data_IF_346027193777
#
_entry.id   IF_346027193777
#
_cell.length_a   1.000
_cell.length_b   1.000
_cell.length_c   1.000
_cell.angle_alpha   90.00
_cell.angle_beta   90.00
_cell.angle_gamma   90.00
#
_symmetry.space_group_name_H-M   'P 1'
#
loop_
_entity.id
_entity.type
_entity.pdbx_description
1 polymer ?
#
# COMPACT_ATOMS: atom_id res chain seq x y z
N UNK A 1 -24.73 -3.87 1.21
CA UNK A 1 -25.13 -4.57 -0.21
C UNK A 1 -26.99 -4.42 -0.61
N UNK A 2 -27.76 -3.17 0.09
CA UNK A 2 -28.72 -2.78 -0.11
C UNK A 2 -29.27 -1.81 -0.85
N UNK A 3 -28.15 -1.07 -0.97
CA UNK A 3 -28.52 0.52 -1.93
C UNK A 3 -27.93 0.05 -3.62
N UNK A 4 -27.37 -0.90 -3.79
CA UNK A 4 -26.60 -0.90 -5.18
C UNK A 4 -27.77 -1.84 -6.12
N UNK A 5 -28.84 -2.64 -5.09
CA UNK A 5 -29.82 -3.13 -5.77
C UNK A 5 -31.14 -2.91 -6.26
N UNK A 6 -31.37 -0.99 -5.45
CA UNK A 6 -32.11 -0.30 -5.67
C UNK A 6 -32.03 0.91 -6.85
N UNK A 7 -30.65 1.02 -7.10
CA UNK A 7 -29.83 1.81 -8.34
C UNK A 7 -30.34 1.87 -9.58
N UNK A 8 -31.62 0.71 -9.86
CA UNK A 8 -32.00 0.42 -11.04
C UNK A 8 -30.58 0.24 -12.45
N UNK A 9 -29.76 -0.09 -11.68
CA UNK A 9 -28.57 -1.12 -11.97
C UNK A 9 -29.13 -2.11 -12.92
N UNK A 10 -29.22 -2.07 -14.16
CA UNK A 10 -30.42 -2.97 -14.96
C UNK A 10 -29.44 -4.02 -15.13
N UNK A 11 -29.00 -5.19 -14.84
CA UNK A 11 -28.72 -6.55 -14.45
C UNK A 11 -29.21 -6.81 -16.01
N UNK A 12 -27.70 -6.69 -17.47
CA UNK A 12 -28.21 -7.61 -18.37
C UNK A 12 -28.63 -8.62 -17.87
N UNK A 13 -29.65 -8.81 -17.72
CA UNK A 13 -30.00 -10.31 -17.27
C UNK A 13 -30.52 -11.29 -18.10
N UNK A 14 -29.83 -11.12 -19.96
CA UNK A 14 -30.21 -11.75 -20.79
C UNK A 14 -28.67 -12.56 -21.61
N UNK A 15 -27.33 -12.69 -21.08
CA UNK A 15 -26.08 -13.26 -20.84
C UNK A 15 -25.28 -13.69 -20.15
N UNK A 16 -24.91 -13.11 -18.86
CA UNK A 16 -23.75 -12.94 -18.16
C UNK A 16 -24.09 -14.33 -17.43
N UNK A 17 -24.96 -14.87 -17.05
CA UNK A 17 -25.17 -16.18 -15.98
C UNK A 17 -24.39 -17.07 -16.71
N UNK A 18 -24.49 -17.52 -18.54
CA UNK A 18 -24.25 -18.67 -19.49
C UNK A 18 -22.66 -18.18 -19.56
N UNK A 19 -21.78 -16.98 -19.52
CA UNK A 19 -20.54 -16.55 -19.86
C UNK A 19 -19.98 -16.93 -17.82
N UNK A 20 -20.21 -16.94 -17.04
CA UNK A 20 -19.81 -16.96 -15.59
C UNK A 20 -20.37 -18.87 -15.66
N UNK A 21 -20.97 -19.68 -15.69
CA UNK A 21 -21.29 -21.00 -15.73
C UNK A 21 -20.47 -21.50 -16.46
N UNK A 22 -20.31 -20.95 -18.15
CA UNK A 22 -19.42 -21.71 -19.10
C UNK A 22 -17.82 -21.52 -18.37
N UNK A 23 -17.39 -20.17 -17.43
CA UNK A 23 -15.78 -20.46 -17.47
C UNK A 23 -15.76 -21.53 -16.18
N UNK A 24 -16.66 -21.32 -15.08
CA UNK A 24 -16.85 -22.48 -13.77
C UNK A 24 -16.08 -23.68 -14.40
N UNK A 25 -17.33 -24.05 -15.40
CA UNK A 25 -16.88 -25.62 -16.14
C UNK A 25 -15.93 -25.69 -16.75
N UNK A 26 -14.79 -24.47 -17.38
CA UNK A 26 -13.63 -24.06 -18.49
C UNK A 26 -12.55 -24.67 -16.99
N UNK A 27 -12.91 -24.24 -16.16
CA UNK A 27 -12.03 -23.80 -14.85
C UNK A 27 -12.17 -25.00 -14.24
N UNK A 28 -13.24 -25.51 -13.96
CA UNK A 28 -13.27 -27.03 -13.67
C UNK A 28 -12.42 -28.44 -14.40
N UNK A 29 -13.44 -28.17 -16.09
CA UNK A 29 -11.87 -29.02 -16.47
C UNK A 29 -11.00 -29.30 -17.08
N UNK A 30 -9.94 -27.69 -17.00
CA UNK A 30 -9.28 -27.62 -18.28
C UNK A 30 -8.47 -26.44 -17.50
N UNK A 31 -8.37 -26.51 -15.95
CA UNK A 31 -7.47 -25.56 -15.10
C UNK A 31 -7.29 -26.58 -13.86
N UNK A 32 -6.32 -25.78 -13.08
CA UNK A 32 -5.86 -26.16 -12.01
C UNK A 32 -6.22 -25.34 -11.02
N UNK A 33 -6.60 -25.80 -9.72
CA UNK A 33 -6.24 -24.69 -8.72
C UNK A 33 -5.54 -24.02 -8.38
N UNK A 34 -5.42 -23.09 -7.78
CA UNK A 34 -3.89 -22.11 -8.05
C UNK A 34 -4.76 -20.73 -7.09
N UNK A 35 -5.36 -21.43 -5.72
CA UNK A 35 -5.39 -20.28 -4.54
C UNK A 35 -4.26 -19.37 -4.37
N UNK A 36 -5.06 -17.57 -4.37
CA UNK A 36 -3.93 -16.84 -4.25
C UNK A 36 -3.57 -16.48 -2.69
N UNK A 37 -2.26 -16.89 -2.34
CA UNK A 37 -2.02 -16.90 -0.90
C UNK A 37 -1.93 -15.32 -0.66
N UNK A 38 -1.01 -14.43 -1.34
CA UNK A 38 -1.13 -13.24 -0.79
C UNK A 38 -1.61 -12.28 -2.32
N UNK A 39 -2.71 -11.15 -1.85
CA UNK A 39 -2.44 -10.25 -2.63
C UNK A 39 -2.54 -8.34 -1.54
N UNK A 40 -1.46 -7.88 -2.31
CA UNK A 40 -0.78 -6.69 -1.73
C UNK A 40 -1.63 -5.76 -2.89
N UNK A 41 -2.19 -4.40 -2.46
CA UNK A 41 -2.95 -3.16 -3.19
C UNK A 41 -2.93 -1.92 -2.49
N UNK A 42 -2.65 -1.07 -3.40
CA UNK A 42 -2.12 0.30 -3.07
C UNK A 42 -3.29 0.81 -3.41
N UNK A 43 -4.15 1.92 -2.46
CA UNK A 43 -5.34 3.03 -2.81
C UNK A 43 -5.69 2.31 -4.30
N UNK A 44 -6.68 1.05 -4.08
CA UNK A 44 -7.36 0.66 -5.32
C UNK A 44 -8.51 1.50 -5.20
N UNK A 45 -8.74 2.40 -6.59
CA UNK A 45 -10.20 3.33 -6.85
C UNK A 45 -10.95 2.72 -7.55
N UNK A 46 -11.93 3.13 -7.56
CA UNK A 46 -13.57 3.04 -8.42
C UNK A 46 -13.63 4.04 -9.29
N UNK A 47 -12.88 4.21 -10.75
CA UNK A 47 -12.92 4.61 -11.79
C UNK A 47 -14.02 5.10 -12.92
N UNK A 48 -14.30 3.17 -12.96
CA UNK A 48 -15.14 2.74 -14.13
C UNK A 48 -16.60 2.87 -13.39
N UNK A 49 -17.19 4.14 -14.47
CA UNK A 49 -18.51 4.03 -14.28
C UNK A 49 -19.24 5.23 -13.78
N UNK A 50 -18.34 6.13 -13.97
CA UNK A 50 -18.72 7.45 -13.37
C UNK A 50 -19.78 8.46 -13.87
N UNK A 51 -19.82 8.00 -15.09
CA UNK A 51 -20.95 9.38 -15.75
C UNK A 51 -21.95 8.57 -16.55
N UNK A 52 -22.40 7.37 -16.93
CA UNK A 52 -23.10 6.42 -17.46
C UNK A 52 -23.48 4.73 -17.40
N UNK A 53 -22.60 4.23 -16.87
CA UNK A 53 -22.57 2.43 -16.84
C UNK A 53 -21.62 2.19 -15.29
N UNK A 54 -22.19 2.46 -13.63
CA UNK A 54 -21.16 1.57 -12.73
C UNK A 54 -21.39 0.01 -13.15
N UNK A 55 -20.23 -0.57 -13.72
CA UNK A 55 -19.35 -1.51 -14.20
C UNK A 55 -19.25 -2.25 -12.99
N UNK A 56 -19.93 -2.82 -11.97
CA UNK A 56 -19.73 -3.35 -10.58
C UNK A 56 -18.93 -4.72 -11.14
N UNK A 57 -17.60 -4.61 -11.60
CA UNK A 57 -17.04 -5.98 -11.35
C UNK A 57 -17.22 -6.52 -10.69
N UNK A 58 -17.76 -8.21 -10.59
CA UNK A 58 -17.44 -9.23 -9.32
C UNK A 58 -16.44 -9.27 -9.11
N UNK A 59 -16.32 -9.38 -7.51
CA UNK A 59 -15.33 -9.96 -6.64
C UNK A 59 -14.39 -8.83 -6.45
N UNK A 60 -14.21 -7.74 -6.44
CA UNK A 60 -13.59 -6.12 -6.00
C UNK A 60 -14.02 -6.14 -4.69
N UNK A 61 -14.81 -6.08 -4.04
CA UNK A 61 -14.89 -6.02 -2.37
C UNK A 61 -14.71 -7.33 -1.82
N UNK A 62 -15.22 -8.61 -2.66
CA UNK A 62 -14.82 -10.23 -1.79
C UNK A 62 -14.77 -10.96 -2.34
N UNK A 63 -13.19 -11.60 -2.55
CA UNK A 63 -12.67 -12.22 -3.46
C UNK A 63 -12.27 -13.62 -2.72
N UNK A 64 -13.20 -14.51 -2.31
CA UNK A 64 -12.79 -16.06 -1.83
C UNK A 64 -11.68 -16.48 -2.41
N UNK A 65 -11.32 -16.11 -3.37
CA UNK A 65 -9.83 -16.96 -3.43
C UNK A 65 -8.61 -16.68 -2.88
N UNK A 66 -8.42 -15.23 -2.47
CA UNK A 66 -7.47 -14.97 -1.56
C UNK A 66 -7.64 -14.91 -0.01
N UNK A 67 -6.62 -15.68 0.18
CA UNK A 67 -6.04 -16.29 1.47
C UNK A 67 -5.46 -14.95 2.57
N UNK A 68 -4.74 -14.39 2.07
CA UNK A 68 -4.10 -13.11 2.99
C UNK A 68 -4.06 -11.79 2.15
N UNK A 69 -5.14 -10.66 2.03
CA UNK A 69 -5.35 -9.88 1.54
C UNK A 69 -4.46 -8.36 2.50
N UNK A 70 -3.84 -7.60 1.75
CA UNK A 70 -3.29 -6.38 1.93
C UNK A 70 -3.98 -5.52 1.38
N UNK A 71 -4.68 -4.33 1.35
CA UNK A 71 -4.90 -2.95 1.14
C UNK A 71 -4.65 -1.61 2.23
N UNK A 72 -3.39 -0.76 1.26
CA UNK A 72 -2.65 0.27 1.90
C UNK A 72 -3.45 2.27 1.11
N UNK A 73 -4.08 2.65 2.00
CA UNK A 73 -4.84 3.65 1.46
C UNK A 73 -4.38 4.77 1.63
N UNK A 74 -4.95 6.29 1.11
CA UNK A 74 -4.62 7.63 1.30
C UNK A 74 -5.56 7.82 1.75
N UNK A 75 -5.11 9.05 3.24
CA UNK A 75 -5.97 9.39 4.17
C UNK A 75 -6.67 10.99 3.00
N UNK A 76 -5.71 11.75 2.80
CA UNK A 76 -5.53 12.91 2.12
C UNK A 76 -6.10 13.30 0.37
N UNK A 77 -6.38 12.21 0.11
CA UNK A 77 -6.67 11.86 -1.17
C UNK A 77 -8.25 12.75 -1.48
N UNK A 78 -8.51 13.54 -2.27
CA UNK A 78 -9.81 14.56 -2.52
C UNK A 78 -10.38 14.59 -3.89
N UNK A 79 -9.72 13.81 -5.07
CA UNK A 79 -10.31 13.66 -6.04
C UNK A 79 -11.23 13.10 -5.97
N UNK A 80 -12.35 13.43 -6.90
CA UNK A 80 -13.68 12.42 -6.99
C UNK A 80 -13.65 11.26 -7.77
N UNK A 81 -12.87 11.12 -8.69
CA UNK A 81 -12.43 10.06 -9.51
C UNK A 81 -11.55 9.41 -8.85
N UNK A 82 -10.90 9.01 -8.08
CA UNK A 82 -9.77 8.74 -6.79
C UNK A 82 -10.31 7.88 -5.69
N UNK A 83 -12.19 7.72 -5.45
CA UNK A 83 -12.75 7.29 -4.34
C UNK A 83 -12.47 6.00 -4.27
N UNK A 84 -11.52 5.39 -2.90
CA UNK A 84 -11.41 4.76 -2.52
C UNK A 84 -12.61 3.36 -2.72
N UNK A 85 -12.10 1.91 -2.55
CA UNK A 85 -12.52 0.78 -2.92
C UNK A 85 -12.06 0.14 -1.62
N UNK A 86 -13.03 0.14 -0.20
CA UNK A 86 -12.86 -0.56 0.23
C UNK A 86 -13.07 -1.79 0.26
N UNK A 87 -12.57 -3.03 0.94
CA UNK A 87 -12.90 -4.91 0.83
C UNK A 87 -13.65 -4.59 2.21
N UNK A 88 -14.78 -5.73 2.27
CA UNK A 88 -15.96 -6.08 2.66
C UNK A 88 -15.08 -7.15 3.79
N UNK A 89 -15.92 -7.07 4.74
CA UNK A 89 -15.63 -8.16 5.57
C UNK A 89 -15.06 -9.30 5.14
N UNK A 90 -14.05 -9.73 5.67
CA UNK A 90 -13.54 -10.81 5.91
C UNK A 90 -14.23 -11.81 5.63
N UNK A 91 -14.29 -13.34 4.58
CA UNK A 91 -14.53 -14.33 4.56
C UNK A 91 -14.00 -15.46 5.70
N UNK A 92 -14.54 -16.91 5.84
CA UNK A 92 -13.62 -17.60 6.77
C UNK A 92 -12.45 -17.76 6.48
N UNK A 93 -11.68 -18.19 7.27
CA UNK A 93 -10.46 -18.44 6.64
C UNK A 93 -9.28 -17.30 5.47
N UNK A 94 -9.96 -16.10 5.57
CA UNK A 94 -8.90 -14.98 4.98
C UNK A 94 -8.79 -13.76 6.03
N UNK A 95 -7.47 -13.97 6.06
CA UNK A 95 -7.02 -12.31 6.58
C UNK A 95 -6.43 -11.54 5.99
N UNK A 96 -7.73 -10.33 6.17
CA UNK A 96 -7.65 -9.00 5.16
C UNK A 96 -7.96 -7.61 5.94
N UNK A 97 -6.49 -7.25 5.50
CA UNK A 97 -6.39 -6.17 6.50
C UNK A 97 -6.19 -5.08 5.52
N UNK A 98 -6.66 -3.32 5.93
CA UNK A 98 -6.78 -2.16 5.52
C UNK A 98 -5.91 -1.03 6.32
N UNK A 99 -4.90 -0.93 5.82
CA UNK A 99 -4.52 0.11 6.39
C UNK A 99 -4.38 1.74 6.05
N UNK A 100 -4.52 2.58 6.69
CA UNK A 100 -4.72 4.24 6.23
C UNK A 100 -3.49 4.60 6.29
N UNK A 101 -2.92 5.34 5.21
CA UNK A 101 -1.20 6.03 5.61
C UNK A 101 -1.44 7.52 4.99
N UNK A 102 -0.90 8.58 5.25
CA UNK A 102 -0.59 9.38 5.34
C UNK A 102 -0.74 10.42 4.30
N UNK A 103 -1.19 11.04 3.47
CA UNK A 103 -0.62 11.35 1.94
C UNK A 103 -1.88 11.20 0.74
N UNK A 104 -2.02 11.34 -0.68
CA UNK A 104 -2.52 11.64 -1.78
C UNK A 104 -2.43 9.73 -2.74
N UNK A 105 -2.76 9.39 -3.12
CA UNK A 105 -2.71 8.36 -3.73
C UNK A 105 -1.64 7.67 -4.52
N UNK A 106 -1.18 8.38 -4.73
CA UNK A 106 0.27 8.62 -5.03
C UNK A 106 1.85 8.83 -4.03
N UNK A 107 1.28 9.40 -3.34
CA UNK A 107 2.16 9.33 -1.94
C UNK A 107 2.00 7.60 -0.99
N UNK A 108 0.28 7.15 -1.33
CA UNK A 108 0.82 5.85 -0.75
C UNK A 108 1.23 4.51 -2.14
N UNK A 109 0.60 4.90 -3.29
CA UNK A 109 0.85 4.08 -4.27
C UNK A 109 2.42 4.35 -5.19
N UNK A 110 3.16 5.16 -5.00
CA UNK A 110 4.12 5.57 -5.45
C UNK A 110 4.10 6.10 -7.13
N UNK A 111 5.17 6.82 -7.35
CA UNK A 111 4.88 7.62 -8.77
C UNK A 111 5.46 8.80 -8.54
N UNK A 112 5.77 9.94 -7.38
CA UNK A 112 6.55 10.61 -7.42
C UNK A 112 8.04 10.95 -7.62
N UNK A 113 8.94 11.72 -7.99
CA UNK A 113 10.16 11.89 -8.59
C UNK A 113 10.60 10.79 -7.21
N UNK A 114 11.51 10.50 -7.14
CA UNK A 114 12.32 9.44 -5.88
C UNK A 114 12.84 10.75 -5.21
N UNK A 115 12.70 12.16 -5.17
CA UNK A 115 13.67 12.94 -3.92
C UNK A 115 12.33 13.32 -3.05
N UNK A 116 11.19 12.45 -3.24
CA UNK A 116 9.74 13.37 -2.81
C UNK A 116 8.87 11.83 -2.48
N UNK A 117 9.38 11.12 -2.51
CA UNK A 117 8.95 9.67 -2.68
C UNK A 117 8.67 9.13 -1.03
N UNK A 118 9.16 9.78 0.05
CA UNK A 118 9.44 9.13 1.25
C UNK A 118 8.22 8.83 1.78
N UNK A 119 7.03 9.16 1.53
CA UNK A 119 5.61 9.10 2.24
C UNK A 119 5.34 7.60 1.38
N UNK A 120 5.66 6.93 0.10
CA UNK A 120 5.60 5.64 -0.81
C UNK A 120 6.04 4.94 -0.34
N UNK A 121 8.03 5.29 0.21
CA UNK A 121 7.93 4.33 1.06
C UNK A 121 8.06 3.37 2.36
N UNK A 122 6.72 4.50 2.95
CA UNK A 122 6.63 4.09 4.34
C UNK A 122 5.22 2.62 3.78
N UNK A 123 4.35 3.23 2.87
CA UNK A 123 3.70 2.22 2.66
C UNK A 123 4.36 0.51 2.03
N UNK A 124 5.43 1.04 1.48
CA UNK A 124 5.80 0.12 0.45
C UNK A 124 6.75 -0.83 1.43
N UNK A 125 7.16 -0.29 2.63
CA UNK A 125 8.12 -0.71 4.00
C UNK A 125 7.29 -1.51 4.41
N UNK A 126 6.19 -1.55 4.60
CA UNK A 126 4.85 -2.06 5.31
C UNK A 126 4.48 -3.00 4.76
N UNK A 127 3.95 -2.80 3.44
CA UNK A 127 3.91 -3.69 2.06
C UNK A 127 4.67 -5.40 2.40
N UNK A 128 5.71 -4.78 2.12
CA UNK A 128 7.11 -5.89 2.51
C UNK A 128 6.65 -6.56 3.57
N UNK A 129 7.11 -6.00 4.76
CA UNK A 129 6.88 -6.76 6.12
C UNK A 129 5.90 -7.50 5.72
N UNK A 130 4.41 -7.18 5.29
CA UNK A 130 3.76 -8.10 5.36
C UNK A 130 4.00 -9.01 4.41
N UNK A 131 3.95 -8.75 3.04
CA UNK A 131 4.45 -10.25 2.12
C UNK A 131 5.30 -10.76 2.98
N UNK A 132 6.09 -10.57 3.67
CA UNK A 132 7.51 -11.73 3.53
C UNK A 132 6.88 -12.28 4.97
N UNK A 133 5.81 -11.78 6.01
CA UNK A 133 5.51 -12.24 7.01
C UNK A 133 4.21 -13.30 6.32
N UNK A 134 3.79 -13.24 5.29
CA UNK A 134 2.87 -14.24 4.77
C UNK A 134 3.83 -15.39 3.70
N UNK A 135 4.89 -15.31 4.21
CA UNK A 135 6.29 -16.60 2.92
C UNK A 135 6.81 -15.82 1.57
N UNK A 136 6.19 -14.95 1.31
CA UNK A 136 6.96 -14.40 0.16
C UNK A 136 8.29 -14.52 -0.23
N UNK A 137 8.78 -14.65 -0.86
CA UNK A 137 10.32 -14.53 -1.21
C UNK A 137 10.58 -13.27 -1.73
N UNK A 138 11.37 -12.33 -0.55
CA UNK A 138 11.83 -11.18 -1.01
C UNK A 138 13.60 -11.19 -0.99
N UNK A 139 13.60 -10.28 -2.46
CA UNK A 139 14.98 -9.96 -2.20
C UNK A 139 15.35 -8.60 -1.25
N UNK A 140 16.40 -9.54 0.01
CA UNK A 140 15.70 -8.19 1.12
C UNK A 140 17.32 -7.22 0.72
N UNK A 141 18.19 -7.72 0.08
CA UNK A 141 19.13 -6.68 -0.20
C UNK A 141 18.66 -5.69 -1.37
N UNK A 142 17.70 -5.72 -2.30
CA UNK A 142 16.65 -4.90 -3.18
C UNK A 142 15.99 -3.97 -2.63
N UNK A 143 15.21 -4.91 -1.26
CA UNK A 143 14.41 -4.16 -0.57
C UNK A 143 14.81 -2.74 0.56
N UNK A 144 15.96 -3.46 0.98
CA UNK A 144 16.73 -2.45 1.30
C UNK A 144 17.47 -1.39 1.06
N UNK A 145 18.08 -1.59 -0.41
CA UNK A 145 18.27 -0.30 -1.44
C UNK A 145 17.23 0.35 -1.52
N UNK A 146 15.63 0.22 -1.86
CA UNK A 146 14.68 0.81 -2.61
C UNK A 146 13.85 1.78 -1.17
N UNK A 147 14.63 1.09 -0.22
CA UNK A 147 13.96 1.54 0.88
C UNK A 147 14.89 2.50 1.91
N UNK A 148 16.22 2.47 1.14
CA UNK A 148 17.27 3.87 1.33
C UNK A 148 17.69 3.53 2.49
N UNK A 149 17.98 2.15 3.11
CA UNK A 149 19.20 1.19 3.68
C UNK A 149 20.50 0.80 3.20
N UNK A 150 20.39 0.64 1.97
CA UNK A 150 21.83 0.97 1.25
C UNK A 150 21.51 1.32 0.22
N UNK A 151 23.24 1.64 -0.14
CA UNK A 151 23.51 2.73 -1.37
C UNK A 151 23.63 1.50 -2.29
N UNK A 152 22.96 1.84 -3.49
CA UNK A 152 23.24 1.00 -4.38
C UNK A 152 24.74 1.21 -5.23
N UNK A 153 25.00 0.26 -5.66
CA UNK A 153 26.54 -0.80 -6.04
C UNK A 153 27.37 0.00 -7.04
N UNK A 154 26.35 0.52 -8.02
CA UNK A 154 26.96 1.26 -8.93
C UNK A 154 27.02 3.00 -8.81
N UNK A 155 28.20 3.25 -8.71
CA UNK A 155 28.52 4.58 -7.98
C UNK A 155 27.40 5.72 -9.06
N UNK A 156 27.47 5.60 -9.92
CA UNK A 156 26.44 7.08 -11.04
C UNK A 156 24.82 6.72 -10.73
N UNK A 157 24.53 5.53 -9.72
CA UNK A 157 23.34 5.69 -9.35
C UNK A 157 23.04 6.39 -8.23
N UNK A 158 21.41 7.62 -8.42
CA UNK A 158 21.50 7.88 -7.45
C UNK A 158 21.05 6.87 -5.91
N UNK A 159 21.02 7.61 -4.88
CA UNK A 159 20.24 6.92 -4.02
C UNK A 159 19.01 7.09 -3.63
N UNK A 160 18.30 5.72 -2.94
CA UNK A 160 16.92 5.67 -2.58
C UNK A 160 16.43 6.62 -1.53
N UNK A 161 15.68 7.33 -1.51
CA UNK A 161 15.25 8.04 -0.12
C UNK A 161 14.57 7.14 0.90
N UNK A 162 14.98 7.09 2.22
CA UNK A 162 14.11 6.49 3.03
C UNK A 162 12.89 6.76 3.15
N UNK A 163 11.79 6.09 4.25
CA UNK A 163 11.17 6.15 4.44
C UNK A 163 10.47 7.50 5.60
N UNK A 164 10.24 8.34 5.42
CA UNK A 164 9.91 9.23 6.38
C UNK A 164 8.78 10.21 6.32
N UNK A 165 7.50 10.29 7.17
CA UNK A 165 6.50 10.67 7.60
C UNK A 165 7.06 12.31 8.43
N UNK A 166 7.46 12.19 9.14
CA UNK A 166 7.62 13.88 9.98
C UNK A 166 8.49 14.95 8.86
N UNK A 167 9.34 15.24 7.97
CA UNK A 167 9.44 15.81 7.32
C UNK A 167 9.35 16.59 6.10
N UNK A 168 8.82 15.18 5.52
CA UNK A 168 8.63 15.29 3.94
C UNK A 168 6.50 16.34 4.22
N UNK A 169 6.67 16.55 2.49
CA UNK A 169 5.57 17.51 2.30
C UNK A 169 4.80 16.30 1.60
N UNK A 170 3.17 16.87 1.92
CA UNK A 170 2.11 16.09 1.26
C UNK A 170 1.84 16.71 -0.05
N UNK A 171 2.01 16.07 -1.25
CA UNK A 171 1.45 16.14 -2.01
C UNK A 171 -0.09 16.71 -2.87
N UNK A 172 -0.71 17.84 -3.17
CA UNK A 172 -1.41 18.28 -3.59
C UNK A 172 -1.84 17.65 -4.95
N UNK A 173 -2.83 16.17 -5.30
CA UNK A 173 -3.35 15.86 -6.40
C UNK A 173 -4.46 16.54 -6.72
N UNK A 174 -5.23 17.41 -6.00
CA UNK A 174 -6.29 18.08 -6.73
C UNK A 174 -6.18 19.60 -6.60
N UNK A 175 -5.04 19.40 -8.58
CA UNK A 175 -4.87 20.21 -8.95
C UNK A 175 -5.59 20.81 -10.35
N UNK A 176 -5.48 21.71 -11.03
CA UNK A 176 -5.80 22.37 -12.45
C UNK A 176 -7.03 22.03 -12.79
N UNK A 177 -7.27 21.09 -13.76
CA UNK A 177 -8.20 20.42 -14.59
C UNK A 177 -9.16 19.50 -13.34
N UNK A 178 -8.53 18.83 -12.59
CA UNK A 178 -9.30 18.28 -11.57
C UNK A 178 -10.20 18.91 -10.98
N UNK A 179 -10.36 19.82 -10.96
CA UNK A 179 -11.14 21.01 -10.07
C UNK A 179 -12.27 21.25 -10.70
N UNK A 180 -12.62 21.24 -12.16
CA UNK A 180 -13.37 20.75 -13.31
C UNK A 180 -14.30 19.92 -13.05
N UNK A 181 -13.60 18.96 -12.70
CA UNK A 181 -14.72 17.54 -12.46
C UNK A 181 -15.63 17.57 -10.93
N UNK A 182 -14.91 18.31 -9.69
CA UNK A 182 -15.55 18.56 -8.86
C UNK A 182 -16.81 19.08 -8.74
N UNK A 183 -17.49 19.84 -9.34
CA UNK A 183 -18.37 20.95 -10.13
C UNK A 183 -19.20 20.35 -10.74
N UNK A 184 -19.29 18.87 -11.40
CA UNK A 184 -19.98 18.07 -12.25
C UNK A 184 -21.20 17.26 -11.41
N UNK A 185 -21.82 17.53 -11.21
CA UNK A 185 -22.77 16.38 -10.27
C UNK A 185 -22.54 15.00 -10.76
N UNK A 186 -22.66 14.25 -9.80
CA UNK A 186 -22.75 12.88 -9.94
C UNK A 186 -23.30 11.77 -9.28
N UNK A 187 -23.74 10.64 -9.69
CA UNK A 187 -24.52 10.06 -8.89
C UNK A 187 -24.08 8.65 -8.24
N UNK A 188 -23.63 9.15 -6.75
CA UNK A 188 -22.43 8.12 -6.22
C UNK A 188 -23.68 7.61 -5.00
N UNK A 189 -22.87 6.59 -4.27
CA UNK A 189 -23.32 5.64 -2.95
C UNK A 189 -22.27 6.47 -1.92
N UNK A 190 -23.25 7.57 -1.33
CA UNK A 190 -22.74 7.79 -0.12
C UNK A 190 -22.65 7.18 1.22
N UNK A 191 -21.37 6.45 1.57
CA UNK A 191 -21.10 5.83 2.68
C UNK A 191 -21.40 6.25 4.06
N UNK A 192 -20.98 7.57 4.34
CA UNK A 192 -21.43 8.28 5.59
C UNK A 192 -22.59 8.37 6.10
N UNK A 193 -23.51 8.19 4.99
CA UNK A 193 -25.51 8.54 4.88
C UNK A 193 -25.89 7.04 4.61
N UNK A 194 -25.00 6.05 4.22
CA UNK A 194 -25.78 4.61 3.66
C UNK A 194 -26.71 4.75 2.59
N UNK A 195 -26.95 6.31 1.90
CA UNK A 195 -28.01 5.78 0.33
C UNK A 195 -27.32 6.19 -0.80
N UNK A 196 -27.44 6.19 -1.71
CA UNK A 196 -27.43 6.25 -2.94
C UNK A 196 -27.89 8.25 -3.20
N UNK A 197 -27.39 9.03 -3.84
CA UNK A 197 -27.82 10.39 -4.45
C UNK A 197 -27.13 10.61 -5.17
N UNK A 198 -27.08 12.23 -5.59
CA UNK A 198 -26.73 13.37 -6.71
C UNK A 198 -25.91 14.04 -5.87
N UNK A 199 -24.43 13.72 -5.85
CA UNK A 199 -23.87 14.93 -5.20
C UNK A 199 -22.57 15.51 -5.97
N UNK A 200 -22.64 16.54 -5.20
CA UNK A 200 -21.17 17.59 -6.15
C UNK A 200 -20.25 17.47 -4.78
N UNK A 201 -18.72 16.07 -5.65
CA UNK A 201 -17.68 15.89 -4.91
C UNK A 201 -17.30 17.11 -4.18
N UNK A 202 -17.17 18.54 -4.39
CA UNK A 202 -16.54 19.76 -4.23
C UNK A 202 -15.15 19.53 -3.36
N UNK A 203 -14.13 18.44 -3.77
CA UNK A 203 -13.06 18.26 -3.21
C UNK A 203 -13.20 17.70 -1.81
N UNK A 204 -14.45 16.58 -1.52
CA UNK A 204 -14.63 16.42 -0.15
C UNK A 204 -13.81 15.18 0.22
N UNK A 205 -13.41 14.80 1.25
CA UNK A 205 -12.29 13.95 1.82
C UNK A 205 -13.17 12.81 1.66
N UNK A 206 -12.01 11.99 2.12
CA UNK A 206 -12.46 10.68 2.22
C UNK A 206 -13.05 10.08 3.61
N UNK A 207 -14.13 9.18 3.50
CA UNK A 207 -14.79 8.71 4.34
C UNK A 207 -14.04 7.55 5.24
N UNK A 208 -13.18 7.76 6.43
CA UNK A 208 -12.77 6.40 6.85
C UNK A 208 -13.50 5.93 8.14
N UNK A 209 -14.19 4.18 7.62
CA UNK A 209 -15.11 3.79 9.00
C UNK A 209 -14.37 3.93 10.44
N UNK A 210 -15.27 3.87 11.33
CA UNK A 210 -14.92 3.96 12.67
C UNK A 210 -14.43 2.65 12.93
N UNK A 211 -13.45 2.53 13.56
CA UNK A 211 -12.08 1.00 13.69
C UNK A 211 -11.64 0.83 13.18
N UNK A 212 -10.95 1.59 12.01
CA UNK A 212 -10.24 1.31 11.34
C UNK A 212 -8.69 1.66 11.69
N UNK A 213 -8.15 0.74 10.90
CA UNK A 213 -6.40 0.99 11.07
C UNK A 213 -5.46 2.08 10.44
N UNK A 214 -5.14 2.52 11.38
CA UNK A 214 -4.03 3.53 10.99
C UNK A 214 -2.85 3.21 11.24
N UNK A 215 -1.76 3.75 10.22
CA UNK A 215 -0.52 3.47 10.12
C UNK A 215 0.16 4.40 11.46
N UNK A 216 1.41 4.16 12.26
CA UNK A 216 2.10 4.63 12.69
C UNK A 216 2.66 6.27 12.48
N UNK A 217 2.99 6.05 11.10
CA UNK A 217 3.01 7.26 10.39
C UNK A 217 2.23 8.42 10.25
N UNK A 218 0.80 8.02 10.45
CA UNK A 218 0.27 8.78 10.83
C UNK A 218 -0.22 9.49 11.89
N UNK A 219 0.15 8.79 13.36
CA UNK A 219 -0.11 9.66 14.25
C UNK A 219 1.64 10.44 14.64
N UNK A 220 2.92 9.71 14.17
CA UNK A 220 4.47 10.17 13.51
C UNK A 220 4.43 11.21 13.33
N UNK A 221 3.22 12.03 12.29
CA UNK A 221 3.11 13.46 11.62
C UNK A 221 2.22 14.05 12.12
N UNK A 222 1.40 13.52 12.73
CA UNK A 222 0.46 14.59 13.66
C UNK A 222 1.51 15.57 15.38
N UNK A 223 2.26 14.34 15.16
CA UNK A 223 3.10 15.18 16.38
C UNK A 223 3.95 15.84 16.01
N UNK A 224 4.58 15.58 14.52
CA UNK A 224 5.88 16.48 14.01
C UNK A 224 5.30 17.97 13.50
N UNK A 225 4.18 17.52 13.06
CA UNK A 225 3.37 18.94 12.24
C UNK A 225 2.39 19.31 12.98
N UNK A 226 2.39 20.33 13.47
CA UNK A 226 1.16 21.26 14.27
C UNK A 226 -0.18 21.42 13.76
N UNK A 227 -0.07 21.56 12.27
CA UNK A 227 -0.73 21.60 11.26
C UNK A 227 -1.61 20.35 10.84
N UNK A 228 -1.18 19.34 10.68
CA UNK A 228 -1.66 17.71 10.15
C UNK A 228 -2.74 17.42 11.30
N UNK A 229 -3.94 17.52 10.95
CA UNK A 229 -4.97 17.30 11.60
C UNK A 229 -5.91 16.76 10.43
N UNK A 230 -5.97 15.88 9.70
CA UNK A 230 -6.92 15.75 9.38
C UNK A 230 -8.12 15.39 9.66
N UNK A 231 -9.36 15.89 8.80
CA UNK A 231 -10.98 15.96 10.06
C UNK A 231 -11.33 14.75 9.60
N UNK A 232 -11.35 14.27 8.48
CA UNK A 232 -11.89 12.41 7.94
C UNK A 232 -11.04 11.48 9.28
N UNK A 233 -10.53 11.83 10.28
CA UNK A 233 -10.28 10.58 10.96
C UNK A 233 -11.41 10.34 11.99
N UNK A 234 -11.56 8.81 11.77
CA UNK A 234 -12.89 8.39 13.13
C UNK A 234 -12.49 8.43 14.69
N UNK A 235 -13.50 8.52 15.48
CA UNK A 235 -13.23 8.69 16.64
C UNK A 235 -12.34 7.53 17.00
N UNK A 236 -12.58 6.69 16.56
CA UNK A 236 -11.92 5.09 16.74
C UNK A 236 -11.11 4.45 16.18
N UNK A 237 -9.74 4.55 16.70
CA UNK A 237 -8.74 3.95 15.57
C UNK A 237 -8.13 3.15 16.13
N UNK A 238 -7.50 2.08 15.15
CA UNK A 238 -6.20 1.26 15.77
C UNK A 238 -4.92 2.00 15.02
N UNK A 239 -4.02 1.61 15.70
CA UNK A 239 -2.84 1.95 15.28
C UNK A 239 -1.48 0.60 14.53
N UNK A 240 -1.12 0.05 13.59
CA UNK A 240 -0.15 -0.38 12.98
C UNK A 240 1.28 0.04 12.91
N UNK A 241 1.74 -0.87 13.05
CA UNK A 241 3.67 -0.56 12.76
C UNK A 241 3.75 -2.08 11.55
N UNK A 242 4.85 -1.16 10.94
CA UNK A 242 5.47 -1.81 9.67
C UNK A 242 6.68 -2.62 10.56
N UNK A 243 5.94 -3.80 10.22
CA UNK A 243 6.44 -5.38 10.80
C UNK A 243 8.39 -5.18 9.49
N UNK A 244 9.11 -5.12 10.45
CA UNK A 244 10.40 -4.89 10.39
C UNK A 244 10.72 -6.19 9.50
N UNK A 245 11.99 -5.85 8.00
CA UNK A 245 12.63 -7.29 7.71
C UNK A 245 13.52 -7.66 7.80
N UNK A 246 13.82 -8.95 7.77
CA UNK A 246 14.58 -9.60 9.20
C UNK A 246 16.19 -8.84 8.78
N UNK A 247 17.04 -8.76 9.65
CA UNK A 247 18.34 -8.33 9.97
C UNK A 247 19.48 -9.01 8.62
N UNK A 248 20.34 -8.66 7.91
CA UNK A 248 21.20 -9.37 7.26
C UNK A 248 22.31 -10.03 8.49
N UNK A 249 22.66 -11.18 7.84
CA UNK A 249 23.48 -12.09 8.42
C UNK A 249 24.15 -11.37 8.91
N UNK A 250 25.05 -11.24 10.22
CA UNK A 250 26.13 -10.61 10.64
C UNK A 250 27.43 -11.05 10.49
N UNK A 251 27.76 -10.37 9.63
CA UNK A 251 29.41 -11.10 8.77
C UNK A 251 30.14 -11.43 10.00
N UNK A 252 30.79 -12.51 9.25
CA UNK A 252 31.92 -13.49 10.59
C UNK A 252 32.96 -12.39 10.63
N UNK A 253 33.31 -12.56 12.22
CA UNK A 253 34.29 -11.90 12.47
C UNK A 253 35.76 -11.67 11.33
N UNK A 254 36.19 -10.78 10.91
CA UNK A 254 37.35 -10.86 9.87
C UNK A 254 38.48 -11.45 10.92
N UNK A 255 38.97 -13.00 10.29
CA UNK A 255 39.88 -13.33 11.34
C UNK A 255 41.10 -12.28 11.32
N UNK A 256 42.09 -12.22 12.11
CA UNK A 256 42.67 -11.57 12.49
C UNK A 256 44.31 -12.11 11.03
N UNK A 257 44.66 -11.45 10.13
CA UNK A 257 45.81 -11.93 9.94
C UNK A 257 46.65 -12.10 10.62
N UNK A 258 47.34 -13.77 10.52
CA UNK A 258 48.21 -14.42 11.81
C UNK A 258 49.58 -13.37 11.53
N UNK A 259 49.46 -12.92 12.66
CA UNK A 259 51.01 -12.40 13.25
C UNK A 259 52.00 -13.10 13.36
N UNK A 260 52.69 -12.59 11.45
CA UNK A 260 54.49 -13.96 11.71
C UNK A 260 55.05 -13.10 12.18
N UNK A 261 55.56 -13.68 13.72
CA UNK A 261 56.67 -12.96 14.94
C UNK A 261 57.53 -13.57 14.19
N UNK A 262 58.99 -13.06 13.00
CA UNK A 262 60.22 -13.28 12.87
C UNK A 262 61.29 -12.31 13.96
N UNK A 263 61.81 -13.41 14.40
CA UNK A 263 62.76 -13.36 15.17
C UNK A 263 64.28 -12.49 14.49
N UNK A 264 64.57 -11.43 14.67
CA UNK A 264 65.85 -11.17 14.56
C UNK A 264 66.78 -12.07 15.35
N UNK A 265 68.00 -12.75 15.05
CA UNK A 265 69.62 -13.06 15.48
C UNK A 265 69.73 -11.88 16.73
N UNK A 266 69.45 -10.91 16.60
CA UNK A 266 69.30 -10.15 18.02
C UNK A 266 68.51 -10.11 18.91
N UNK A 267 67.80 -11.05 19.21
CA UNK A 267 66.59 -11.22 19.97
C UNK A 267 65.40 -10.39 20.28
N UNK A 268 65.24 -9.13 19.68
CA UNK A 268 63.85 -8.47 19.20
C UNK A 268 62.58 -8.72 18.84
N UNK A 269 61.49 -8.62 19.07
CA UNK A 269 60.68 -9.28 18.94
C UNK A 269 60.09 -7.79 17.90
N UNK A 270 60.22 -8.15 16.37
CA UNK A 270 59.10 -6.74 15.61
C UNK A 270 58.03 -7.72 15.07
N UNK A 271 57.20 -6.87 15.53
CA UNK A 271 55.24 -6.95 14.80
C UNK A 271 55.61 -6.43 13.68
N UNK A 272 55.19 -7.21 12.62
CA UNK A 272 54.64 -6.46 11.36
C UNK A 272 53.45 -7.12 11.13
N UNK A 273 52.26 -5.85 10.86
CA UNK A 273 51.19 -6.00 10.20
C UNK A 273 51.57 -5.79 8.95
N UNK A 274 51.67 -6.55 8.31
CA UNK A 274 51.09 -6.54 6.50
C UNK A 274 49.85 -5.64 6.77
N UNK A 275 49.84 -4.79 5.63
CA UNK A 275 48.82 -4.13 5.61
C UNK A 275 48.11 -4.48 4.58
#
# INVERSE_FOLDING_TARGET
MECLDRLGVRQRNTGHKSTLAVSERFKQTLSRECPLHFVGVWDTVSSIGWIYDPIVLPFTGQNPAIKIGRQALAIDERRCMYEDRLWGQSLKGQDIKQVWFPGVHSDVGGSYPEDESELSKGSLAWMLGEAHAAGLSIDLERARMVLGQKRPPLRWMPPYVAPDATTCHIHDSLKGPWWLLEFLPHHNYDRSLGRCGWTLPCGHRRFIPEGSVLHSSVQERRLAFEGYAPPNLPATYTIENTIPLPEPPSRPPRKKPPSVMVADETGQSLVWQLR
#
